data_IF_733501986183
#
_entry.id   IF_733501986183
#
_cell.length_a   1.000
_cell.length_b   1.000
_cell.length_c   1.000
_cell.angle_alpha   90.00
_cell.angle_beta   90.00
_cell.angle_gamma   90.00
#
_symmetry.space_group_name_H-M   'P 1'
#
loop_
_entity.id
_entity.type
_entity.pdbx_description
1 polymer ?
#
# COMPACT_ATOMS: atom_id res chain seq x y z
N UNK A 1 41.04 -15.92 19.61
CA UNK A 1 41.66 -14.71 20.27
C UNK A 1 42.26 -13.94 21.62
N UNK A 2 42.73 -13.25 21.76
CA UNK A 2 42.89 -12.42 23.49
C UNK A 2 42.17 -11.39 23.51
N UNK A 3 41.80 -11.33 25.15
CA UNK A 3 40.96 -9.80 25.30
C UNK A 3 41.61 -8.71 24.46
N UNK A 4 42.53 -8.20 24.82
CA UNK A 4 43.25 -7.37 24.03
C UNK A 4 43.29 -6.77 22.74
N UNK A 5 43.29 -8.77 21.70
CA UNK A 5 43.31 -8.43 19.81
C UNK A 5 41.26 -8.27 19.98
N UNK A 6 40.58 -8.75 20.62
CA UNK A 6 39.44 -8.51 21.17
C UNK A 6 38.75 -7.29 21.06
N UNK A 7 39.02 -6.58 22.04
CA UNK A 7 39.05 -5.38 22.35
C UNK A 7 39.63 -4.09 21.21
N UNK A 8 40.15 -4.24 20.46
CA UNK A 8 40.94 -3.63 19.44
C UNK A 8 39.69 -4.25 18.33
N UNK A 9 39.47 -5.08 17.60
CA UNK A 9 38.41 -5.29 16.82
C UNK A 9 37.21 -5.05 16.92
N UNK A 10 36.77 -5.14 18.26
CA UNK A 10 35.67 -4.57 18.18
C UNK A 10 35.31 -3.21 18.68
N UNK A 11 36.38 -2.59 18.49
CA UNK A 11 36.51 -0.93 19.24
C UNK A 11 36.31 -0.62 20.27
N UNK A 12 36.16 -1.36 21.52
CA UNK A 12 35.59 -1.24 22.92
C UNK A 12 36.77 -1.21 23.77
N UNK A 13 36.67 -0.81 24.89
CA UNK A 13 38.11 -0.69 26.02
C UNK A 13 38.55 -2.15 26.43
N UNK A 14 39.87 -2.35 26.13
CA UNK A 14 40.39 -4.00 26.95
C UNK A 14 39.60 -3.73 28.42
N UNK A 15 40.00 -2.67 29.18
CA UNK A 15 39.46 -2.88 30.48
C UNK A 15 37.83 -3.06 30.81
N UNK A 16 37.21 -2.30 29.66
CA UNK A 16 35.48 -2.84 29.98
C UNK A 16 35.23 -4.45 29.33
N UNK A 17 36.07 -5.04 28.55
CA UNK A 17 36.07 -6.67 28.27
C UNK A 17 36.55 -7.31 29.43
N UNK A 18 37.51 -7.11 30.32
CA UNK A 18 37.75 -7.64 31.10
C UNK A 18 36.89 -7.15 32.29
N UNK A 19 35.95 -6.26 32.90
CA UNK A 19 35.26 -5.96 33.84
C UNK A 19 33.74 -6.53 33.18
N UNK A 20 33.24 -6.57 32.42
CA UNK A 20 32.53 -7.46 31.47
C UNK A 20 32.44 -9.18 31.50
N UNK A 21 33.66 -9.20 31.46
CA UNK A 21 34.04 -10.89 31.27
C UNK A 21 34.11 -11.83 33.23
N UNK A 22 34.75 -10.41 34.02
CA UNK A 22 34.67 -10.66 35.90
C UNK A 22 32.93 -10.55 36.20
N UNK A 23 32.26 -10.09 35.20
CA UNK A 23 30.55 -10.19 35.89
C UNK A 23 30.93 -8.19 36.77
N UNK A 24 31.63 -7.19 36.72
CA UNK A 24 31.60 -6.40 37.16
C UNK A 24 31.11 -4.79 37.05
N UNK A 25 30.63 -5.18 35.55
CA UNK A 25 30.08 -4.25 34.41
C UNK A 25 28.63 -5.24 34.13
N UNK A 26 27.61 -4.68 33.82
CA UNK A 26 26.36 -5.25 32.95
C UNK A 26 27.12 -4.96 31.43
N UNK A 27 26.64 -5.92 30.52
CA UNK A 27 26.70 -5.99 28.78
C UNK A 27 26.04 -4.74 28.38
N UNK A 28 26.78 -3.73 27.68
CA UNK A 28 26.00 -2.74 26.81
C UNK A 28 26.08 -3.42 25.11
N UNK A 29 24.91 -2.30 24.94
CA UNK A 29 24.86 -2.80 23.26
C UNK A 29 25.85 -2.42 22.38
N UNK A 30 26.60 -1.50 22.64
CA UNK A 30 27.92 -1.54 22.23
C UNK A 30 28.78 -2.50 21.73
N UNK A 31 28.52 -3.27 23.33
CA UNK A 31 29.96 -4.18 23.59
C UNK A 31 28.87 -5.68 22.78
N UNK A 32 28.11 -5.46 23.30
CA UNK A 32 27.38 -7.08 22.89
C UNK A 32 26.94 -7.07 21.31
N UNK A 33 26.78 -6.02 20.16
CA UNK A 33 27.24 -5.93 18.77
C UNK A 33 28.46 -6.43 18.76
N UNK A 34 29.24 -5.81 19.30
CA UNK A 34 30.83 -6.20 18.47
C UNK A 34 31.62 -7.74 19.10
N UNK A 35 30.81 -8.43 20.87
CA UNK A 35 30.82 -9.73 20.54
C UNK A 35 30.17 -10.29 19.61
N UNK A 36 28.86 -10.21 19.14
CA UNK A 36 28.48 -11.10 17.94
C UNK A 36 29.44 -11.36 16.87
N UNK A 37 29.23 -9.67 16.36
CA UNK A 37 30.13 -9.78 14.88
C UNK A 37 31.63 -9.86 15.02
N UNK A 38 32.36 -9.85 16.33
CA UNK A 38 34.10 -10.25 15.80
C UNK A 38 34.22 -11.79 16.28
N UNK A 39 33.40 -12.42 17.71
CA UNK A 39 33.53 -13.63 17.64
C UNK A 39 32.18 -14.92 16.95
N UNK A 40 31.57 -14.39 16.18
CA UNK A 40 31.30 -15.26 15.65
C UNK A 40 30.55 -15.72 16.28
N UNK A 41 29.51 -15.30 17.76
CA UNK A 41 28.77 -16.45 18.74
C UNK A 41 27.62 -16.37 17.41
N UNK A 42 26.74 -17.61 17.40
CA UNK A 42 25.61 -17.77 17.15
C UNK A 42 24.25 -16.78 18.40
N UNK A 43 23.85 -16.47 17.34
CA UNK A 43 22.59 -14.97 18.63
C UNK A 43 21.97 -16.15 19.42
N UNK A 44 21.40 -17.46 18.85
CA UNK A 44 21.00 -18.54 19.52
C UNK A 44 21.45 -19.12 20.56
N UNK A 45 22.88 -19.05 20.93
CA UNK A 45 23.38 -19.55 21.99
C UNK A 45 23.65 -18.26 23.00
N UNK A 46 23.49 -17.40 22.36
CA UNK A 46 23.31 -15.97 23.81
C UNK A 46 22.63 -16.10 24.29
N UNK A 47 21.03 -15.92 23.33
CA UNK A 47 19.35 -15.97 24.24
C UNK A 47 19.99 -17.24 24.77
N UNK A 48 20.20 -18.18 24.24
CA UNK A 48 19.80 -19.46 25.97
C UNK A 48 21.00 -19.37 26.71
N UNK A 49 22.17 -19.07 27.18
CA UNK A 49 23.03 -18.36 28.28
C UNK A 49 22.03 -17.57 28.74
N UNK A 50 21.87 -16.42 28.35
CA UNK A 50 21.13 -14.99 29.23
C UNK A 50 20.14 -15.42 29.69
N UNK A 51 18.88 -16.53 29.14
CA UNK A 51 18.05 -16.83 29.23
C UNK A 51 17.49 -17.47 30.97
N UNK A 52 18.64 -18.17 31.66
CA UNK A 52 19.25 -18.57 32.79
C UNK A 52 19.66 -17.44 33.72
N UNK A 53 19.89 -16.50 33.48
CA UNK A 53 20.61 -15.01 34.23
C UNK A 53 19.60 -14.13 34.34
N UNK A 54 19.66 -13.05 35.26
CA UNK A 54 18.73 -11.64 36.22
C UNK A 54 19.54 -10.81 35.10
N UNK A 55 18.46 -10.44 33.69
CA UNK A 55 19.35 -9.68 32.36
C UNK A 55 18.35 -8.44 32.56
N UNK A 56 19.17 -7.40 32.41
CA UNK A 56 18.19 -6.12 31.73
C UNK A 56 17.36 -6.20 30.82
N UNK A 57 16.40 -5.35 31.04
CA UNK A 57 15.27 -5.09 29.80
C UNK A 57 16.12 -4.44 28.54
N UNK A 58 16.94 -3.26 28.61
CA UNK A 58 17.87 -2.56 27.53
C UNK A 58 18.54 -3.44 26.80
N UNK A 59 19.23 -4.58 27.57
CA UNK A 59 20.07 -5.89 27.12
C UNK A 59 19.34 -6.68 25.69
N UNK A 60 18.48 -7.09 26.37
CA UNK A 60 17.32 -7.79 25.70
C UNK A 60 16.77 -6.98 24.54
N UNK A 61 16.29 -5.44 24.63
CA UNK A 61 15.53 -4.41 23.44
C UNK A 61 17.03 -4.42 22.43
N UNK A 62 18.02 -4.26 23.08
CA UNK A 62 19.34 -4.47 22.23
C UNK A 62 19.70 -5.68 21.07
N UNK A 63 19.42 -7.00 21.80
CA UNK A 63 19.31 -8.59 21.14
C UNK A 63 18.51 -8.30 20.20
N UNK A 64 16.78 -7.89 20.52
CA UNK A 64 15.47 -7.89 19.05
C UNK A 64 16.69 -7.02 18.58
N UNK A 65 16.80 -5.89 18.41
CA UNK A 65 17.23 -4.99 17.67
C UNK A 65 18.42 -6.09 16.64
N UNK A 66 18.76 -6.18 17.28
CA UNK A 66 20.41 -6.94 16.20
C UNK A 66 19.78 -8.03 15.93
N UNK A 67 18.62 -8.67 16.36
CA UNK A 67 17.95 -10.38 15.63
C UNK A 67 17.19 -10.13 14.32
N UNK A 68 17.03 -8.43 14.27
CA UNK A 68 16.35 -8.03 12.98
C UNK A 68 16.59 -8.61 11.95
N UNK A 69 18.05 -8.42 11.68
CA UNK A 69 18.91 -8.92 10.22
C UNK A 69 19.50 -10.67 10.68
N UNK A 70 19.37 -11.23 11.52
CA UNK A 70 18.66 -12.74 11.65
C UNK A 70 18.30 -13.24 10.43
N UNK A 71 18.81 -14.59 9.78
CA UNK A 71 17.94 -15.39 8.24
C UNK A 71 16.75 -15.79 9.67
N UNK A 72 16.76 -16.64 11.08
CA UNK A 72 16.27 -16.97 11.50
C UNK A 72 15.16 -16.45 12.25
N UNK A 73 13.76 -16.18 12.06
CA UNK A 73 12.74 -15.52 12.14
C UNK A 73 12.40 -16.35 13.79
N UNK A 74 12.68 -16.95 14.56
CA UNK A 74 12.56 -17.56 15.04
C UNK A 74 13.34 -16.90 16.80
N UNK A 75 14.75 -16.72 16.57
CA UNK A 75 15.69 -16.17 17.56
C UNK A 75 15.00 -14.67 17.76
N UNK A 76 14.11 -14.00 16.95
CA UNK A 76 14.05 -12.73 17.15
C UNK A 76 12.23 -12.79 18.15
N UNK A 77 11.60 -13.80 18.11
CA UNK A 77 10.41 -14.04 18.67
C UNK A 77 10.65 -14.71 19.62
N UNK A 78 11.96 -15.52 20.03
CA UNK A 78 12.12 -15.77 21.38
C UNK A 78 12.69 -15.00 22.58
N UNK A 79 13.29 -14.14 21.84
CA UNK A 79 14.08 -12.74 22.54
C UNK A 79 12.92 -11.70 22.95
N UNK A 80 11.97 -11.89 21.78
CA UNK A 80 10.52 -10.62 22.33
C UNK A 80 10.15 -11.72 23.59
N UNK A 81 10.13 -12.91 23.40
CA UNK A 81 9.21 -13.47 24.60
C UNK A 81 10.05 -13.48 25.87
N UNK A 82 11.35 -13.43 26.20
CA UNK A 82 12.03 -12.96 27.44
C UNK A 82 12.15 -11.83 27.77
N UNK A 83 12.10 -10.82 26.89
CA UNK A 83 11.86 -9.37 27.30
C UNK A 83 10.54 -9.15 27.76
N UNK A 84 9.50 -9.75 27.72
CA UNK A 84 8.05 -9.94 27.65
C UNK A 84 8.08 -10.61 28.80
N UNK A 85 8.70 -11.55 29.36
CA UNK A 85 8.89 -12.15 30.71
C UNK A 85 9.28 -11.45 31.45
N UNK A 86 10.51 -10.57 31.28
CA UNK A 86 11.53 -9.95 32.03
C UNK A 86 10.07 -8.58 32.61
N UNK A 87 9.15 -7.99 32.08
CA UNK A 87 8.28 -6.73 32.41
C UNK A 87 8.01 -7.08 34.04
N UNK A 88 8.38 -6.26 34.35
CA UNK A 88 8.16 -5.99 35.78
C UNK A 88 7.13 -4.72 35.96
N UNK A 89 7.34 -3.56 37.09
CA UNK A 89 5.95 -2.57 36.93
C UNK A 89 5.80 -1.63 36.21
N UNK A 90 7.28 -1.70 35.39
CA UNK A 90 7.03 -0.84 34.31
C UNK A 90 6.93 -0.90 33.07
N UNK A 91 6.11 -1.61 33.17
CA UNK A 91 5.50 -2.47 31.89
C UNK A 91 5.37 -1.90 30.50
N UNK A 92 4.20 -0.58 30.96
CA UNK A 92 3.89 0.27 29.62
C UNK A 92 5.05 0.97 28.61
N UNK A 93 6.02 1.37 29.37
CA UNK A 93 7.07 2.12 28.88
C UNK A 93 8.00 0.93 27.82
N UNK A 94 7.53 -0.18 28.68
CA UNK A 94 8.51 -1.12 27.45
C UNK A 94 8.02 -1.51 26.30
N UNK A 95 6.53 -1.59 26.71
CA UNK A 95 5.77 -1.92 25.48
C UNK A 95 5.51 -0.99 24.20
N UNK A 96 5.32 0.37 24.80
CA UNK A 96 5.91 1.81 23.73
C UNK A 96 7.37 1.61 23.17
N UNK A 97 8.47 1.61 23.77
CA UNK A 97 9.58 1.24 23.23
C UNK A 97 9.62 0.33 21.80
N UNK A 98 8.90 -0.74 22.34
CA UNK A 98 8.80 -2.16 20.99
C UNK A 98 7.66 -1.65 20.19
N UNK A 99 7.00 -1.21 20.45
CA UNK A 99 5.58 -0.80 19.38
C UNK A 99 6.78 0.56 18.51
N UNK A 100 7.22 1.30 18.93
CA UNK A 100 7.93 2.16 18.61
C UNK A 100 9.24 1.87 17.58
N UNK A 101 9.96 0.44 18.17
CA UNK A 101 11.12 0.03 17.22
C UNK A 101 10.74 -0.94 16.18
N UNK A 102 9.49 -1.88 16.37
CA UNK A 102 8.89 -2.57 15.64
C UNK A 102 8.16 -1.26 14.56
N UNK A 103 7.79 -0.12 14.61
CA UNK A 103 7.10 0.86 13.41
C UNK A 103 8.49 1.03 12.86
N UNK A 104 9.54 1.35 13.16
CA UNK A 104 10.68 2.11 12.21
C UNK A 104 11.31 1.08 11.31
N UNK A 105 11.42 -0.16 12.13
CA UNK A 105 12.03 -1.06 11.23
C UNK A 105 11.44 -1.23 9.91
N UNK A 106 12.24 -1.64 8.86
CA UNK A 106 11.29 -1.80 7.39
C UNK A 106 11.57 -2.96 6.96
N UNK A 107 11.85 -4.17 7.61
CA UNK A 107 11.94 -5.41 6.98
C UNK A 107 10.70 -6.64 7.15
N UNK A 108 11.37 -6.97 7.32
CA UNK A 108 10.28 -8.47 6.88
C UNK A 108 8.93 -7.94 7.36
N UNK A 109 7.72 -7.82 6.54
CA UNK A 109 6.31 -7.56 7.22
C UNK A 109 5.69 -8.51 7.66
N UNK A 110 5.63 -9.73 7.88
CA UNK A 110 5.56 -10.84 8.27
C UNK A 110 5.81 -11.14 9.25
N UNK A 111 7.28 -10.95 9.89
CA UNK A 111 8.40 -10.56 11.12
C UNK A 111 7.27 -9.74 11.83
N UNK A 112 7.18 -8.59 11.68
CA UNK A 112 6.72 -7.60 12.34
C UNK A 112 5.47 -7.60 12.98
N UNK A 113 4.71 -8.52 11.67
CA UNK A 113 2.86 -9.07 12.72
C UNK A 113 2.85 -9.72 13.70
N UNK A 114 4.46 -10.93 13.38
CA UNK A 114 4.63 -11.78 14.37
C UNK A 114 4.70 -11.29 15.95
N UNK A 115 5.55 -10.35 15.83
CA UNK A 115 6.12 -9.63 17.00
C UNK A 115 5.10 -8.54 17.30
N UNK A 116 4.20 -7.81 16.51
CA UNK A 116 3.25 -6.84 17.08
C UNK A 116 2.01 -8.12 17.54
N UNK A 117 1.88 -9.24 17.41
CA UNK A 117 0.98 -10.14 17.42
C UNK A 117 0.98 -10.52 18.93
N UNK A 118 2.57 -10.88 19.62
CA UNK A 118 2.47 -11.58 20.54
C UNK A 118 2.52 -10.13 21.63
N UNK A 119 2.85 -9.01 21.23
CA UNK A 119 2.91 -7.45 22.38
C UNK A 119 1.61 -7.02 22.19
N UNK A 120 0.70 -7.27 21.29
CA UNK A 120 -0.98 -7.34 21.37
C UNK A 120 -1.48 -7.85 22.30
N UNK A 121 -1.13 -9.22 22.29
CA UNK A 121 -1.77 -10.24 23.03
C UNK A 121 -0.95 -10.33 24.50
N UNK A 122 0.81 -10.03 25.15
CA UNK A 122 0.71 -9.83 26.24
C UNK A 122 0.29 -8.77 27.35
N UNK A 123 -0.32 -7.85 26.09
CA UNK A 123 -0.94 -6.43 26.70
C UNK A 123 -2.58 -6.61 27.23
N UNK A 124 -2.93 -7.71 26.50
CA UNK A 124 -4.24 -8.17 26.76
C UNK A 124 -3.89 -9.04 27.92
N UNK A 125 -3.11 -9.68 28.14
CA UNK A 125 -3.29 -10.97 29.99
C UNK A 125 -3.01 -9.40 30.59
N UNK A 126 -2.74 -8.30 30.70
CA UNK A 126 -2.36 -7.49 31.46
C UNK A 126 -3.30 -6.33 31.36
N UNK A 127 -4.43 -6.60 30.68
CA UNK A 127 -5.89 -5.68 30.50
C UNK A 127 -5.11 -4.53 30.33
N UNK A 128 -3.97 -3.88 29.72
CA UNK A 128 -3.54 -2.87 29.15
C UNK A 128 -4.34 -2.08 28.05
N UNK A 129 -5.29 -1.92 28.32
CA UNK A 129 -6.22 -1.14 26.83
C UNK A 129 -5.91 -0.25 26.18
N UNK A 130 -4.73 0.79 26.45
CA UNK A 130 -4.64 2.08 25.65
C UNK A 130 -3.29 0.91 24.86
N UNK A 131 -2.12 -0.15 25.20
CA UNK A 131 -1.35 -0.45 24.92
C UNK A 131 -2.01 -1.65 23.61
N UNK A 132 -3.17 -2.01 23.98
CA UNK A 132 -3.61 -2.78 22.94
C UNK A 132 -3.97 -2.18 21.99
N UNK A 133 -4.62 -0.87 22.04
CA UNK A 133 -5.37 0.18 20.52
C UNK A 133 -3.94 0.55 20.10
N UNK A 134 -2.96 0.91 20.97
CA UNK A 134 -1.57 1.17 19.96
C UNK A 134 -1.11 -0.13 19.09
N UNK A 135 -1.24 -0.93 19.50
CA UNK A 135 -0.71 -2.00 18.98
C UNK A 135 -1.58 -2.68 17.52
N UNK A 136 -2.64 -2.88 17.85
CA UNK A 136 -3.67 -3.27 16.70
C UNK A 136 -3.64 -1.92 15.99
N UNK A 137 -3.33 -0.84 16.13
CA UNK A 137 -3.33 0.44 15.14
C UNK A 137 -2.07 -0.16 14.53
N UNK A 138 -0.70 -0.19 15.21
CA UNK A 138 0.66 -0.36 14.38
C UNK A 138 0.51 -1.89 13.56
N UNK A 139 -0.05 -2.80 14.24
CA UNK A 139 -0.34 -3.76 13.28
C UNK A 139 -1.18 -3.50 11.96
N UNK A 140 -1.95 -2.81 11.90
CA UNK A 140 -3.34 -2.52 10.70
C UNK A 140 -1.85 -1.42 10.28
N UNK A 141 -0.96 -0.30 10.39
CA UNK A 141 -0.32 0.28 9.36
C UNK A 141 0.63 -0.64 8.72
N UNK A 142 1.25 -1.57 9.49
CA UNK A 142 2.35 -2.44 8.96
C UNK A 142 1.25 -2.93 7.99
N UNK A 143 0.17 -3.81 7.83
CA UNK A 143 -0.31 -4.94 6.88
C UNK A 143 -1.13 -4.25 6.05
N UNK A 144 -1.70 -2.76 6.14
CA UNK A 144 -2.39 -2.32 5.10
C UNK A 144 -2.04 -2.28 3.78
N UNK A 145 -0.89 -1.94 3.25
CA UNK A 145 -0.72 -2.14 1.81
C UNK A 145 0.12 -3.20 1.34
N UNK A 146 -0.28 -4.27 2.34
CA UNK A 146 -0.22 -5.80 1.16
C UNK A 146 -1.96 -5.30 0.38
N UNK A 147 -1.92 -5.51 -0.83
CA UNK A 147 -2.66 -5.19 -1.66
C UNK A 147 -3.29 -6.13 -2.38
N UNK A 148 -2.44 -7.61 -1.97
CA UNK A 148 -3.50 -8.89 -2.51
C UNK A 148 -4.62 -9.36 -1.49
N UNK A 149 -4.30 -8.63 -0.13
CA UNK A 149 -5.34 -8.90 0.90
C UNK A 149 -6.20 -7.53 1.59
N UNK A 150 -6.33 -6.58 0.58
CA UNK A 150 -7.38 -5.23 0.82
C UNK A 150 -8.74 -5.69 1.62
N UNK A 151 -8.82 -6.58 1.61
CA UNK A 151 -10.09 -6.46 2.33
C UNK A 151 -10.30 -7.12 3.80
N UNK A 152 -9.31 -7.93 3.88
CA UNK A 152 -8.73 -8.88 4.79
C UNK A 152 -8.06 -7.38 5.84
N UNK A 153 -7.14 -7.40 5.11
CA UNK A 153 -6.14 -5.93 5.82
C UNK A 153 -7.28 -4.84 6.45
N UNK A 154 -8.49 -4.78 6.07
CA UNK A 154 -9.22 -3.62 5.99
C UNK A 154 -10.56 -3.56 7.28
N UNK A 155 -10.38 -5.42 7.56
CA UNK A 155 -11.04 -5.77 8.51
C UNK A 155 -10.58 -5.74 9.81
N UNK A 156 -9.20 -5.75 9.37
CA UNK A 156 -8.29 -5.58 10.95
C UNK A 156 -7.83 -3.98 11.10
N UNK A 157 -8.09 -2.97 10.49
CA UNK A 157 -8.49 -1.89 10.54
C UNK A 157 -9.50 -1.04 11.23
N UNK A 158 -10.74 -1.85 10.91
CA UNK A 158 -11.96 -1.87 11.74
C UNK A 158 -12.02 -2.64 13.39
N UNK A 159 -11.00 -3.32 13.21
CA UNK A 159 -10.74 -3.93 14.53
C UNK A 159 -10.34 -3.15 15.56
N UNK A 160 -9.61 -2.37 15.24
CA UNK A 160 -9.12 -0.63 15.98
C UNK A 160 -10.06 0.21 16.19
N UNK A 161 -11.21 0.08 15.56
CA UNK A 161 -12.50 1.03 15.67
C UNK A 161 -13.23 1.42 17.13
N UNK A 162 -13.19 -0.01 17.55
CA UNK A 162 -13.44 -0.52 19.30
C UNK A 162 -12.66 0.26 20.21
N UNK A 163 -11.43 0.21 20.23
CA UNK A 163 -9.90 0.92 20.60
C UNK A 163 -9.81 1.99 20.56
N UNK A 164 -10.61 2.77 19.27
CA UNK A 164 -10.16 4.34 18.80
C UNK A 164 -9.85 5.43 20.13
N UNK A 165 -10.61 5.72 20.65
CA UNK A 165 -10.79 6.71 21.65
C UNK A 165 -9.48 6.97 22.74
N UNK A 166 -8.97 5.55 23.28
CA UNK A 166 -7.66 5.39 23.58
C UNK A 166 -6.42 5.45 23.01
N UNK A 167 -6.17 5.51 21.72
CA UNK A 167 -5.07 6.44 20.97
C UNK A 167 -4.94 7.86 21.52
N UNK A 168 -4.05 8.28 21.16
CA UNK A 168 -3.53 9.56 21.10
C UNK A 168 -4.02 10.28 20.04
N UNK A 169 -4.84 11.55 20.24
CA UNK A 169 -5.61 12.61 19.09
C UNK A 169 -4.67 12.16 17.96
N UNK A 170 -3.26 12.32 17.83
CA UNK A 170 -2.67 12.50 16.91
C UNK A 170 -2.55 11.46 15.75
N UNK A 171 -2.97 10.06 16.70
CA UNK A 171 -3.17 9.00 16.08
C UNK A 171 -4.05 9.12 15.62
N UNK A 172 -5.54 9.15 16.72
CA UNK A 172 -7.06 8.97 16.13
C UNK A 172 -6.64 9.73 14.12
N UNK A 173 -6.39 11.27 13.97
CA UNK A 173 -6.05 11.72 13.04
C UNK A 173 -5.74 11.00 11.94
N UNK A 174 -4.41 10.15 11.88
CA UNK A 174 -3.80 9.45 11.00
C UNK A 174 -4.98 8.13 10.97
N UNK A 175 -4.99 7.39 11.79
CA UNK A 175 -5.92 6.08 11.56
C UNK A 175 -6.61 6.52 10.87
N UNK A 176 -7.46 7.30 10.79
CA UNK A 176 -9.01 7.85 10.24
C UNK A 176 -8.78 7.91 8.92
N UNK A 177 -7.71 8.91 8.90
CA UNK A 177 -7.14 9.49 7.17
C UNK A 177 -6.69 8.08 6.91
N UNK A 178 -6.14 7.38 7.14
CA UNK A 178 -5.62 5.70 6.68
C UNK A 178 -6.84 5.34 6.69
N UNK A 179 -7.66 4.75 7.38
CA UNK A 179 -9.13 3.89 7.44
C UNK A 179 -9.62 4.57 6.38
N UNK A 180 -9.87 5.78 5.82
CA UNK A 180 -10.54 6.37 4.44
C UNK A 180 -9.56 6.38 3.30
N UNK A 181 -8.83 6.58 3.40
CA UNK A 181 -7.84 5.79 1.86
C UNK A 181 -8.25 4.68 2.00
N UNK A 182 -7.89 3.12 2.52
CA UNK A 182 -7.82 1.91 2.51
C UNK A 182 -9.33 1.76 1.95
N UNK A 183 -10.22 2.45 2.33
CA UNK A 183 -12.10 2.60 2.05
C UNK A 183 -12.27 2.59 0.39
N UNK A 184 -11.40 4.15 0.42
CA UNK A 184 -11.36 4.28 -1.22
C UNK A 184 -10.38 3.40 -2.34
N UNK A 185 -9.35 2.76 -1.58
CA UNK A 185 -9.16 1.64 -2.75
C UNK A 185 -10.08 0.51 -2.84
N UNK A 186 -10.96 0.19 -1.91
CA UNK A 186 -11.91 -0.75 -2.00
C UNK A 186 -13.35 -0.05 -2.77
N UNK A 187 -13.54 1.02 -2.77
CA UNK A 187 -14.43 2.05 -3.70
C UNK A 187 -15.32 2.19 -2.81
N UNK A 188 -15.63 2.35 -1.60
CA UNK A 188 -16.09 2.10 -0.52
C UNK A 188 -16.24 3.84 0.27
N UNK A 189 -16.92 4.35 -0.98
CA UNK A 189 -17.08 6.10 -0.83
C UNK A 189 -17.79 6.51 -0.25
N UNK A 190 -18.59 6.21 0.44
CA UNK A 190 -19.39 6.43 2.06
C UNK A 190 -18.74 5.95 3.35
N UNK A 191 -18.00 5.27 3.45
CA UNK A 191 -17.16 5.12 4.81
C UNK A 191 -15.83 5.50 4.23
N UNK A 192 -15.64 6.33 3.57
CA UNK A 192 -14.35 7.45 3.28
C UNK A 192 -14.74 8.27 4.12
N UNK A 193 -16.00 8.93 3.21
CA UNK A 193 -16.59 10.54 3.75
C UNK A 193 -16.66 10.38 5.02
N UNK A 194 -17.35 9.17 5.90
CA UNK A 194 -17.26 8.84 7.22
C UNK A 194 -16.15 9.25 8.07
N UNK A 195 -14.99 8.51 7.58
CA UNK A 195 -13.58 8.23 8.41
C UNK A 195 -13.00 9.60 7.90
N UNK A 196 -12.84 9.93 6.62
CA UNK A 196 -12.20 11.53 6.70
C UNK A 196 -12.87 12.76 7.31
N UNK A 197 -14.00 12.88 7.73
CA UNK A 197 -15.21 13.39 8.57
C UNK A 197 -14.12 13.33 9.67
N UNK A 198 -14.39 12.03 10.45
CA UNK A 198 -14.04 12.02 11.90
C UNK A 198 -12.26 12.34 12.04
N UNK A 199 -11.61 11.96 11.15
CA UNK A 199 -10.54 12.80 10.73
C UNK A 199 -10.20 14.22 11.24
N UNK A 200 -10.67 15.29 10.03
CA UNK A 200 -10.95 16.39 10.26
C UNK A 200 -11.03 17.42 11.32
N UNK A 201 -12.46 16.47 12.06
CA UNK A 201 -12.99 16.92 13.43
C UNK A 201 -11.93 16.43 14.57
N UNK A 202 -10.99 15.44 14.36
CA UNK A 202 -9.88 15.13 15.32
C UNK A 202 -8.93 16.35 15.25
N UNK A 203 -8.60 16.66 13.88
CA UNK A 203 -7.35 17.66 13.60
C UNK A 203 -7.55 18.96 13.86
N UNK A 204 -7.30 19.36 15.47
CA UNK A 204 -7.43 21.08 15.48
C UNK A 204 -6.21 21.58 15.08
N UNK A 205 -4.86 21.20 14.88
CA UNK A 205 -3.40 21.68 14.50
C UNK A 205 -3.62 21.90 13.24
N UNK A 206 -4.59 21.25 12.41
CA UNK A 206 -4.86 21.56 10.88
C UNK A 206 -3.34 21.16 10.25
N UNK A 207 -3.15 20.08 10.61
CA UNK A 207 -2.28 19.37 9.77
C UNK A 207 -2.10 19.13 8.23
N UNK A 208 -1.30 17.95 7.08
CA UNK A 208 -1.62 18.15 6.07
C UNK A 208 -2.95 16.92 6.03
N UNK A 209 -2.86 16.45 6.91
CA UNK A 209 -3.85 15.08 6.97
C UNK A 209 -5.42 15.42 7.11
N UNK A 210 -5.52 16.97 6.98
CA UNK A 210 -6.78 17.83 7.41
C UNK A 210 -6.78 17.73 5.78
N UNK A 211 -5.97 18.59 4.81
CA UNK A 211 -6.36 18.59 3.49
C UNK A 211 -6.13 17.64 2.72
N UNK A 212 -5.85 16.27 3.01
CA UNK A 212 -5.90 15.21 1.97
C UNK A 212 -7.07 14.28 2.75
N UNK A 213 -7.81 14.36 3.93
CA UNK A 213 -8.77 14.11 4.24
C UNK A 213 -10.26 14.73 3.20
N UNK A 214 -10.04 16.36 3.06
CA UNK A 214 -10.92 17.18 2.42
C UNK A 214 -10.74 16.76 0.69
N UNK A 215 -9.91 16.34 0.61
CA UNK A 215 -9.79 15.81 -0.99
C UNK A 215 -10.44 14.64 -0.96
N UNK A 216 -10.09 13.64 -0.52
CA UNK A 216 -10.70 12.20 -0.06
C UNK A 216 -12.49 12.30 -0.48
N UNK A 217 -12.51 13.33 0.57
CA UNK A 217 -14.48 13.55 0.64
C UNK A 217 -14.65 13.96 -0.71
N UNK A 218 -13.92 14.90 -1.21
CA UNK A 218 -14.53 15.88 -2.67
C UNK A 218 -14.18 14.65 -3.77
N UNK A 219 -12.92 14.35 -3.62
CA UNK A 219 -13.14 12.80 -4.48
C UNK A 219 -14.14 12.13 -4.48
N UNK A 220 -14.72 11.94 -3.45
CA UNK A 220 -15.38 10.60 -3.20
C UNK A 220 -17.11 11.02 -3.56
N UNK A 221 -17.52 12.43 -3.11
CA UNK A 221 -18.48 12.85 -3.39
C UNK A 221 -18.56 12.76 -5.04
N UNK A 222 -17.70 12.93 -5.95
CA UNK A 222 -17.49 12.84 -7.55
C UNK A 222 -17.82 11.15 -7.61
N UNK A 223 -17.23 10.24 -7.32
CA UNK A 223 -17.39 9.03 -7.89
C UNK A 223 -18.94 8.78 -6.95
N UNK A 224 -20.03 9.13 -6.44
CA UNK A 224 -21.19 8.92 -6.16
C UNK A 224 -21.66 9.51 -6.88
N UNK A 225 -21.56 10.74 -8.04
CA UNK A 225 -21.76 11.51 -8.88
C UNK A 225 -22.74 12.73 -8.31
N UNK A 226 -22.63 13.18 -6.66
CA UNK A 226 -22.54 13.83 -6.17
C UNK A 226 -21.84 15.41 -6.35
N UNK A 227 -21.90 16.35 -7.67
CA UNK A 227 -21.74 17.27 -8.00
C UNK A 227 -21.57 18.19 -7.07
N UNK A 228 -22.90 18.86 -6.44
CA UNK A 228 -22.57 19.88 -5.72
C UNK A 228 -22.30 19.64 -4.06
N UNK A 229 -22.02 18.55 -3.74
CA UNK A 229 -21.30 18.17 -2.40
C UNK A 229 -19.31 18.66 -3.08
N UNK A 230 -19.49 17.56 -4.08
CA UNK A 230 -17.98 17.46 -4.29
C UNK A 230 -17.57 19.24 -4.43
N UNK A 231 -18.41 20.04 -4.92
CA UNK A 231 -17.77 21.45 -5.25
C UNK A 231 -17.65 22.12 -3.78
N UNK A 232 -18.68 21.83 -3.03
CA UNK A 232 -18.49 22.74 -1.91
C UNK A 232 -17.33 21.81 -0.94
N UNK A 233 -16.89 20.95 -1.03
CA UNK A 233 -15.57 20.32 -0.43
C UNK A 233 -14.41 20.55 -1.26
N UNK A 234 -14.81 20.82 -2.93
CA UNK A 234 -13.19 21.48 -3.00
C UNK A 234 -12.98 22.91 -3.10
N UNK A 235 -14.24 23.85 -2.86
CA UNK A 235 -14.20 25.35 -2.24
C UNK A 235 -13.12 25.42 -1.01
N UNK A 236 -13.83 24.64 0.14
CA UNK A 236 -13.12 24.32 1.37
C UNK A 236 -11.28 23.83 1.06
N UNK A 237 -11.08 23.25 -0.02
CA UNK A 237 -9.95 22.81 0.07
C UNK A 237 -9.24 23.72 -0.48
N UNK A 238 -9.49 24.15 -1.69
CA UNK A 238 -9.12 25.55 -2.22
C UNK A 238 -8.16 26.85 -1.41
N UNK A 239 -9.25 26.92 -0.18
CA UNK A 239 -8.81 27.90 0.75
C UNK A 239 -7.84 27.32 1.61
N UNK A 240 -6.85 25.83 1.61
CA UNK A 240 -5.44 26.05 2.26
C UNK A 240 -4.88 25.88 1.88
N UNK A 241 -3.63 26.27 2.82
CA UNK A 241 -2.46 26.91 2.28
C UNK A 241 -1.15 25.22 2.11
N UNK A 242 -1.61 24.53 1.19
CA UNK A 242 -0.51 23.26 1.16
C UNK A 242 -0.43 23.08 -0.01
N UNK A 243 1.00 22.22 -0.38
CA UNK A 243 1.66 22.28 -1.72
C UNK A 243 0.69 21.74 -2.77
N UNK A 244 0.43 20.51 -2.16
CA UNK A 244 -0.80 19.89 -3.43
C UNK A 244 -1.69 20.38 -3.47
N UNK A 245 -2.44 21.48 -2.62
CA UNK A 245 -3.87 21.60 -2.67
C UNK A 245 -3.85 22.11 -4.70
N UNK A 246 -3.18 23.53 -5.03
CA UNK A 246 -3.66 23.85 -6.08
C UNK A 246 -3.81 22.82 -7.84
N UNK A 247 -2.69 21.71 -7.34
CA UNK A 247 -2.70 20.98 -8.53
C UNK A 247 -3.59 20.00 -8.41
N UNK A 248 -4.28 19.66 -7.38
CA UNK A 248 -5.61 19.17 -6.83
C UNK A 248 -6.67 19.50 -7.08
N UNK A 249 -7.08 20.77 -6.92
CA UNK A 249 -7.99 21.76 -7.39
C UNK A 249 -8.31 21.67 -8.75
N UNK A 250 -6.73 21.94 -9.69
CA UNK A 250 -7.17 22.14 -11.09
C UNK A 250 -7.75 20.91 -11.78
N UNK A 251 -7.18 19.70 -11.16
CA UNK A 251 -7.49 18.73 -11.59
C UNK A 251 -9.03 18.05 -11.34
N UNK A 252 -10.09 18.36 -9.96
CA UNK A 252 -11.09 17.95 -9.57
C UNK A 252 -11.67 19.09 -10.47
N UNK A 253 -11.38 20.04 -11.30
CA UNK A 253 -12.32 21.68 -11.25
C UNK A 253 -12.49 20.63 -13.11
N UNK A 254 -11.20 20.63 -13.55
CA UNK A 254 -11.50 19.89 -14.72
C UNK A 254 -12.35 18.25 -14.86
N UNK A 255 -12.22 17.50 -14.29
CA UNK A 255 -13.07 16.86 -13.95
C UNK A 255 -14.55 17.09 -13.52
N UNK A 256 -15.10 17.78 -12.70
CA UNK A 256 -16.32 18.15 -13.03
C UNK A 256 -16.60 19.04 -14.03
N UNK A 257 -16.49 19.54 -14.78
CA UNK A 257 -16.59 20.21 -16.09
C UNK A 257 -17.01 19.16 -16.86
N UNK A 258 -16.09 18.04 -16.93
CA UNK A 258 -16.44 16.82 -18.01
C UNK A 258 -17.67 15.94 -17.21
N UNK A 259 -17.89 15.97 -15.96
CA UNK A 259 -19.19 15.61 -15.54
C UNK A 259 -20.90 16.69 -16.04
N UNK A 260 -20.28 17.77 -16.28
CA UNK A 260 -21.33 18.46 -16.60
C UNK A 260 -21.14 18.18 -17.99
N UNK A 261 -20.79 18.05 -18.67
CA UNK A 261 -20.63 17.89 -20.26
C UNK A 261 -20.26 19.02 -21.11
N UNK A 262 -19.27 19.93 -20.40
CA UNK A 262 -18.22 20.96 -20.58
C UNK A 262 -17.48 20.60 -21.14
N UNK A 263 -17.57 19.58 -22.36
CA UNK A 263 -16.09 18.54 -22.22
C UNK A 263 -14.61 19.41 -23.41
N UNK A 264 -14.77 20.47 -24.13
CA UNK A 264 -13.87 21.31 -24.32
C UNK A 264 -13.02 22.20 -23.39
N UNK A 265 -13.65 22.48 -22.51
CA UNK A 265 -13.38 23.46 -21.19
C UNK A 265 -12.70 22.66 -20.28
N UNK A 266 -13.26 20.87 -19.99
CA UNK A 266 -12.56 20.27 -19.19
C UNK A 266 -11.01 19.63 -19.95
N UNK A 267 -11.42 19.39 -21.59
CA UNK A 267 -9.87 19.29 -22.39
C UNK A 267 -9.00 20.20 -22.08
N UNK A 268 -9.23 21.64 -21.77
CA UNK A 268 -8.32 22.76 -21.89
C UNK A 268 -7.50 22.58 -20.51
N UNK A 269 -8.74 22.19 -19.78
CA UNK A 269 -7.99 22.36 -18.19
C UNK A 269 -7.32 21.41 -17.39
N UNK A 270 -7.69 20.06 -18.66
CA UNK A 270 -6.60 19.15 -18.27
C UNK A 270 -5.12 19.42 -18.93
N UNK A 271 -4.91 19.65 -20.16
CA UNK A 271 -3.77 19.98 -21.01
C UNK A 271 -3.04 20.99 -19.81
N UNK A 272 -3.56 21.81 -19.25
CA UNK A 272 -2.77 22.83 -18.65
C UNK A 272 -2.34 22.47 -17.53
N UNK A 273 -2.98 21.24 -16.72
CA UNK A 273 -2.66 20.17 -15.56
C UNK A 273 -1.59 19.26 -15.85
N UNK A 274 -1.79 18.72 -17.12
CA UNK A 274 -0.43 18.00 -18.03
C UNK A 274 0.92 18.86 -17.88
N UNK A 275 0.94 19.88 -17.90
CA UNK A 275 2.27 20.30 -17.85
C UNK A 275 2.54 21.22 -16.35
N UNK A 276 1.41 21.23 -15.89
CA UNK A 276 1.63 22.13 -14.41
C UNK A 276 1.78 20.88 -13.34
N UNK A 277 1.33 20.52 -13.45
CA UNK A 277 0.86 18.90 -12.09
C UNK A 277 2.65 18.25 -12.14
N UNK A 278 2.68 17.86 -10.84
CA UNK A 278 3.92 17.09 -10.93
C UNK A 278 3.31 15.60 -10.80
N UNK A 279 2.29 15.23 -10.78
CA UNK A 279 1.72 13.48 -11.32
C UNK A 279 0.78 14.13 -12.43
N UNK A 280 1.22 13.25 -13.58
CA UNK A 280 0.64 13.53 -14.90
C UNK A 280 -0.11 12.21 -15.33
N UNK A 281 0.18 10.61 -14.70
CA UNK A 281 -0.64 9.71 -14.94
C UNK A 281 -2.32 9.99 -15.37
N UNK A 282 -3.00 10.26 -13.86
CA UNK A 282 -4.63 10.72 -13.87
C UNK A 282 -4.94 11.67 -14.70
N UNK A 283 -4.01 12.41 -15.43
CA UNK A 283 -4.48 13.94 -15.75
C UNK A 283 -4.68 12.90 -17.75
N UNK A 284 -3.46 12.14 -18.04
CA UNK A 284 -3.17 11.62 -19.72
C UNK A 284 -4.26 10.60 -18.90
N UNK A 285 -4.90 9.60 -18.49
CA UNK A 285 -6.05 8.98 -18.37
C UNK A 285 -7.30 9.45 -18.76
N UNK A 286 -7.33 10.63 -18.14
CA UNK A 286 -8.89 11.16 -18.12
C UNK A 286 -8.94 12.14 -19.80
N UNK A 287 -8.02 12.92 -20.27
CA UNK A 287 -7.58 13.03 -21.44
C UNK A 287 -7.70 12.43 -22.38
N UNK A 288 -7.17 10.68 -22.88
CA UNK A 288 -7.16 9.63 -23.32
C UNK A 288 -8.48 9.33 -23.74
N UNK A 289 -9.48 9.38 -22.38
CA UNK A 289 -11.03 8.80 -22.24
C UNK A 289 -11.84 9.66 -22.98
N UNK A 290 -11.70 11.02 -22.78
CA UNK A 290 -12.24 12.11 -23.12
C UNK A 290 -11.89 12.39 -25.41
N UNK A 291 -10.88 12.29 -25.23
CA UNK A 291 -10.48 12.36 -26.69
C UNK A 291 -11.18 10.66 -27.61
N UNK A 292 -11.51 9.76 -26.38
CA UNK A 292 -12.28 8.69 -27.10
C UNK A 292 -13.42 8.57 -27.19
N UNK A 293 -14.39 9.65 -26.37
CA UNK A 293 -15.54 9.77 -26.53
C UNK A 293 -15.94 10.96 -27.62
N UNK A 294 -15.11 11.61 -27.93
CA UNK A 294 -15.25 12.73 -29.03
C UNK A 294 -14.70 11.76 -30.28
N UNK A 295 -14.27 11.00 -30.12
CA UNK A 295 -13.65 10.12 -31.46
C UNK A 295 -12.44 11.52 -32.47
N UNK A 296 -11.15 12.08 -31.10
CA UNK A 296 -10.44 12.45 -31.35
C UNK A 296 -9.41 11.89 -31.81
N UNK A 297 -9.12 10.97 -32.81
CA UNK A 297 -7.96 9.97 -33.06
C UNK A 297 -6.86 10.57 -33.12
N UNK A 298 -7.09 11.97 -33.27
CA UNK A 298 -5.53 12.98 -33.98
C UNK A 298 -4.82 13.59 -32.47
N UNK A 299 -5.31 13.66 -31.55
CA UNK A 299 -4.99 14.33 -30.04
C UNK A 299 -4.68 13.28 -29.11
N UNK A 300 -5.26 12.08 -29.44
CA UNK A 300 -4.99 10.73 -28.77
C UNK A 300 -3.47 10.25 -29.23
N UNK A 301 -3.37 10.17 -30.37
CA UNK A 301 -2.44 9.69 -31.04
C UNK A 301 -0.94 10.78 -31.20
N UNK A 302 -1.19 12.33 -30.38
CA UNK A 302 0.03 12.80 -30.26
C UNK A 302 0.45 12.75 -28.25
N UNK A 303 -0.83 12.61 -27.89
CA UNK A 303 -0.74 12.10 -26.35
C UNK A 303 0.33 11.05 -26.21
N UNK A 304 -0.32 9.90 -26.81
CA UNK A 304 0.38 8.98 -27.06
C UNK A 304 2.23 8.76 -27.40
N UNK A 305 1.98 9.44 -28.09
CA UNK A 305 3.60 9.51 -28.66
C UNK A 305 4.75 10.21 -27.71
N UNK A 306 4.15 10.69 -26.69
CA UNK A 306 4.82 11.63 -25.68
C UNK A 306 5.36 10.95 -23.79
N UNK A 307 4.87 9.54 -24.14
CA UNK A 307 4.59 8.37 -23.14
C UNK A 307 6.03 8.63 -22.69
N UNK A 308 7.04 8.74 -22.80
CA UNK A 308 7.87 8.63 -21.87
C UNK A 308 8.19 9.83 -20.97
N UNK A 309 7.14 10.95 -21.43
CA UNK A 309 7.36 12.00 -20.68
C UNK A 309 6.52 11.55 -18.76
N UNK A 310 6.10 10.89 -19.03
CA UNK A 310 4.57 10.34 -17.85
C UNK A 310 4.92 8.69 -17.31
N UNK A 311 5.64 8.03 -18.13
CA UNK A 311 5.80 6.64 -17.60
C UNK A 311 6.93 6.08 -17.16
N UNK A 312 7.87 7.25 -16.78
CA UNK A 312 9.10 7.04 -16.70
C UNK A 312 8.87 7.13 -14.57
N UNK A 313 7.84 6.56 -14.16
CA UNK A 313 8.03 6.21 -12.30
C UNK A 313 7.84 5.07 -11.99
N UNK A 314 8.92 5.10 -10.45
CA UNK A 314 8.97 4.02 -9.53
C UNK A 314 7.56 4.04 -9.34
N UNK A 315 7.36 2.71 -9.40
CA UNK A 315 5.73 2.39 -8.65
C UNK A 315 6.01 2.10 -7.02
N UNK A 316 5.63 3.59 -6.37
CA UNK A 316 5.98 3.75 -5.20
C UNK A 316 4.47 3.17 -3.57
N UNK A 317 3.39 3.61 -4.86
CA UNK A 317 2.21 3.23 -4.06
C UNK A 317 0.90 3.06 -5.04
N UNK A 318 -0.15 2.36 -4.14
CA UNK A 318 -1.61 1.90 -5.19
C UNK A 318 -2.02 2.89 -6.05
N UNK A 319 -2.10 3.75 -5.38
CA UNK A 319 -2.93 4.97 -6.42
C UNK A 319 -1.92 5.02 -8.12
N UNK A 320 -0.92 4.93 -7.65
CA UNK A 320 0.04 5.44 -8.98
C UNK A 320 0.41 3.69 -9.78
N UNK A 321 -0.03 2.85 -9.23
CA UNK A 321 0.17 1.07 -9.43
C UNK A 321 -1.25 1.19 -10.76
N UNK A 322 -2.17 1.47 -9.85
CA UNK A 322 -3.50 1.70 -10.59
C UNK A 322 -3.36 2.84 -11.43
N UNK A 323 -3.23 3.79 -11.72
CA UNK A 323 -3.03 5.12 -12.43
C UNK A 323 -2.14 4.47 -13.95
N UNK A 324 -1.64 3.85 -14.25
CA UNK A 324 -0.50 2.99 -14.83
C UNK A 324 -1.39 2.08 -15.56
N UNK A 325 -1.78 1.05 -14.80
CA UNK A 325 -2.65 -0.27 -14.77
C UNK A 325 -3.82 0.31 -16.26
N UNK A 326 -4.73 1.59 -15.40
CA UNK A 326 -5.43 1.99 -16.47
C UNK A 326 -5.06 2.88 -17.70
N UNK A 327 -3.92 3.37 -17.35
CA UNK A 327 -3.34 3.81 -18.73
C UNK A 327 -2.93 2.87 -19.73
N UNK A 328 -2.72 1.76 -19.69
CA UNK A 328 -2.65 0.44 -20.30
C UNK A 328 -3.72 -0.03 -20.95
N UNK A 329 -5.10 0.01 -20.06
CA UNK A 329 -5.81 -0.04 -20.53
C UNK A 329 -6.20 0.73 -21.24
N UNK A 330 -6.41 2.40 -21.36
CA UNK A 330 -6.85 3.11 -22.37
C UNK A 330 -5.94 3.27 -23.80
N UNK A 331 -4.63 3.26 -23.36
CA UNK A 331 -3.66 2.72 -24.46
C UNK A 331 -4.09 1.75 -25.47
N UNK A 332 -4.56 0.40 -24.76
CA UNK A 332 -5.56 -0.67 -25.63
C UNK A 332 -6.32 -0.41 -26.34
N UNK A 333 -7.71 0.36 -25.21
CA UNK A 333 -8.62 0.63 -26.36
C UNK A 333 -8.38 1.81 -27.68
N UNK A 334 -7.53 2.44 -27.82
CA UNK A 334 -7.06 3.30 -28.49
C UNK A 334 -6.47 2.30 -29.95
N UNK A 335 -5.27 1.38 -29.40
CA UNK A 335 -4.84 0.56 -30.43
C UNK A 335 -5.96 -0.30 -31.12
N UNK A 336 -6.98 -0.81 -30.29
CA UNK A 336 -7.78 -1.46 -30.83
C UNK A 336 -8.95 -0.52 -31.78
N UNK A 337 -9.26 0.50 -31.84
CA UNK A 337 -9.98 1.14 -32.49
C UNK A 337 -8.78 1.64 -33.99
N UNK A 338 -7.70 2.09 -33.56
CA UNK A 338 -6.27 1.78 -34.83
C UNK A 338 -6.57 0.25 -35.72
N UNK A 339 -7.25 -0.95 -35.36
CA UNK A 339 -6.91 -2.24 -36.26
C UNK A 339 -5.99 -2.85 -35.25
N UNK A 340 -4.76 -2.40 -34.62
CA UNK A 340 -2.96 -3.07 -34.12
C UNK A 340 -3.77 -3.91 -32.36
N UNK A 341 -4.75 -4.93 -33.03
CA UNK A 341 -5.48 -5.86 -32.28
C UNK A 341 -4.03 -6.64 -31.14
N UNK A 342 -2.71 -6.95 -31.86
CA UNK A 342 -2.10 -7.85 -30.84
C UNK A 342 -1.05 -6.56 -29.86
N UNK A 343 -1.17 -5.51 -30.58
CA UNK A 343 -0.60 -4.40 -29.41
C UNK A 343 -1.57 -4.42 -28.41
N UNK A 344 -2.99 -4.22 -28.80
CA UNK A 344 -3.62 -3.67 -27.88
C UNK A 344 -3.75 -4.43 -26.58
N UNK A 345 -3.66 -5.90 -27.18
CA UNK A 345 -3.36 -7.06 -25.91
C UNK A 345 -2.61 -7.21 -25.80
N UNK A 346 -1.28 -6.80 -25.54
CA UNK A 346 0.14 -6.69 -24.90
C UNK A 346 -0.37 -6.17 -23.86
N UNK A 347 -0.66 -4.82 -24.47
CA UNK A 347 -1.30 -3.70 -23.44
C UNK A 347 -2.47 -4.23 -22.05
N UNK A 348 -3.44 -4.81 -22.60
CA UNK A 348 -4.16 -5.03 -21.66
C UNK A 348 -3.52 -6.44 -20.65
N UNK A 349 -2.86 -7.45 -21.39
CA UNK A 349 -1.99 -8.38 -20.26
C UNK A 349 -1.00 -7.22 -19.34
N UNK A 350 -0.31 -6.27 -19.51
CA UNK A 350 0.38 -5.23 -19.20
C UNK A 350 -0.32 -4.79 -17.61
N UNK A 351 -1.42 -4.66 -18.07
CA UNK A 351 -2.31 -3.80 -17.29
C UNK A 351 -2.71 -4.60 -15.27
N UNK A 352 -3.00 -6.14 -16.42
CA UNK A 352 -3.54 -6.86 -15.38
C UNK A 352 -2.03 -7.70 -14.86
N UNK A 353 -0.87 -7.68 -14.77
CA UNK A 353 0.07 -7.94 -14.65
C UNK A 353 0.76 -6.68 -13.62
N UNK A 354 0.53 -5.42 -13.78
CA UNK A 354 0.57 -4.66 -12.33
C UNK A 354 -0.59 -5.14 -11.18
N UNK A 355 -1.06 -6.15 -10.94
CA UNK A 355 -2.04 -6.61 -9.84
C UNK A 355 -1.67 -8.23 -9.80
N UNK A 356 -1.44 -8.50 -10.87
CA UNK A 356 -1.21 -10.03 -10.10
C UNK A 356 0.28 -10.62 -11.27
N UNK A 357 0.88 -11.45 -10.88
CA UNK A 357 1.74 -12.43 -11.42
C UNK A 357 1.11 -13.03 -12.45
N UNK A 358 1.79 -12.86 -13.35
CA UNK A 358 0.96 -14.27 -14.41
C UNK A 358 2.65 -14.87 -15.09
N UNK A 359 1.80 -16.11 -15.37
CA UNK A 359 2.80 -17.15 -15.98
C UNK A 359 2.53 -17.25 -17.52
N UNK A 360 3.32 -17.93 -18.28
CA UNK A 360 3.49 -17.65 -19.55
C UNK A 360 1.91 -17.93 -20.35
N UNK A 361 1.54 -19.17 -19.33
CA UNK A 361 0.28 -20.04 -19.39
C UNK A 361 -0.53 -19.12 -19.40
N UNK A 362 -0.99 -18.37 -18.51
CA UNK A 362 -1.66 -16.90 -18.13
C UNK A 362 -1.99 -15.94 -19.30
N UNK A 363 -0.58 -15.42 -19.83
CA UNK A 363 -0.91 -15.15 -20.90
C UNK A 363 -1.47 -15.34 -22.05
N UNK A 364 -0.70 -16.38 -22.53
CA UNK A 364 -1.00 -17.23 -23.89
C UNK A 364 -2.94 -17.68 -23.68
N UNK A 365 -3.67 -18.17 -22.61
CA UNK A 365 -4.43 -18.06 -22.35
C UNK A 365 -5.90 -16.68 -22.12
N UNK A 366 -5.04 -15.58 -22.34
CA UNK A 366 -5.85 -13.97 -22.15
C UNK A 366 -5.45 -13.92 -23.42
N UNK A 367 -4.47 -13.85 -24.30
CA UNK A 367 -4.49 -14.07 -25.60
C UNK A 367 -5.61 -15.21 -26.41
N UNK A 368 -5.30 -16.22 -26.45
CA UNK A 368 -6.50 -16.69 -26.91
C UNK A 368 -8.13 -16.71 -26.53
N UNK A 369 -8.45 -15.83 -25.68
CA UNK A 369 -9.64 -15.13 -25.09
C UNK A 369 -9.98 -14.31 -25.90
N UNK A 370 -8.80 -13.39 -26.49
CA UNK A 370 -9.05 -11.87 -26.72
C UNK A 370 -9.20 -12.33 -28.37
N UNK A 371 -8.52 -13.19 -28.91
CA UNK A 371 -8.46 -13.65 -30.62
C UNK A 371 -10.00 -14.32 -30.60
N UNK A 372 -10.55 -14.73 -29.76
CA UNK A 372 -11.80 -15.57 -30.05
C UNK A 372 -12.55 -14.74 -29.99
N UNK A 373 -12.86 -13.53 -29.02
CA UNK A 373 -13.76 -12.53 -29.19
C UNK A 373 -13.80 -11.56 -30.21
N UNK A 374 -12.36 -11.77 -30.34
CA UNK A 374 -12.50 -10.62 -32.06
C UNK A 374 -12.87 -11.53 -33.08
N UNK A 375 -12.67 -12.67 -33.11
CA UNK A 375 -13.63 -13.11 -34.38
C UNK A 375 -15.22 -13.51 -34.30
N UNK A 376 -15.75 -13.51 -33.12
CA UNK A 376 -17.15 -13.49 -32.47
C UNK A 376 -17.58 -12.29 -32.82
N UNK A 377 -16.94 -10.81 -32.72
CA UNK A 377 -17.17 -9.77 -33.71
C UNK A 377 -16.90 -9.55 -34.81
N UNK A 378 -16.01 -10.15 -35.28
CA UNK A 378 -16.12 -10.22 -36.89
C UNK A 378 -17.01 -11.04 -37.75
N UNK A 379 -17.70 -11.96 -36.42
CA UNK A 379 -18.86 -12.37 -37.53
C UNK A 379 -19.90 -12.20 -37.18
N UNK A 380 -20.60 -11.49 -35.79
CA UNK A 380 -21.68 -10.79 -35.93
C UNK A 380 -21.32 -9.14 -36.85
N UNK A 381 -20.39 -8.69 -37.22
CA UNK A 381 -20.30 -7.55 -38.58
C UNK A 381 -20.76 -8.30 -39.67
N UNK A 382 -20.39 -9.52 -39.76
CA UNK A 382 -20.54 -10.07 -40.77
C UNK A 382 -21.86 -11.14 -41.20
N UNK A 383 -23.32 -10.08 -40.11
CA UNK A 383 -24.60 -11.17 -39.98
C UNK A 383 -24.80 -12.14 -39.91
N UNK A 384 -23.45 -13.15 -38.93
CA UNK A 384 -23.98 -14.77 -38.77
C UNK A 384 -24.32 -14.45 -37.30
N UNK A 385 -24.97 -15.54 -36.90
CA UNK A 385 -25.49 -15.17 -35.10
C UNK A 385 -25.04 -16.13 -34.34
N UNK A 386 -25.58 -16.81 -33.38
CA UNK A 386 -25.60 -17.75 -32.62
C UNK A 386 -26.38 -19.11 -32.84
N UNK A 387 -27.30 -18.85 -34.19
CA UNK A 387 -27.65 -19.97 -35.02
C UNK A 387 -26.53 -20.98 -35.67
N UNK A 388 -25.40 -20.49 -36.21
CA UNK A 388 -24.57 -20.60 -37.06
C UNK A 388 -23.00 -21.66 -36.17
N UNK A 389 -23.27 -22.51 -36.70
CA UNK A 389 -22.45 -23.51 -35.48
C UNK A 389 -20.75 -22.98 -35.55
N UNK A 390 -19.99 -22.32 -36.53
CA UNK A 390 -18.87 -21.78 -36.32
C UNK A 390 -18.50 -20.66 -34.91
N UNK A 391 -20.05 -19.86 -35.19
CA UNK A 391 -20.46 -19.02 -33.75
C UNK A 391 -21.03 -19.33 -32.67
N UNK A 392 -21.78 -20.65 -32.75
CA UNK A 392 -21.38 -21.38 -31.34
C UNK A 392 -20.16 -22.02 -30.69
N UNK A 393 -19.61 -22.66 -31.19
CA UNK A 393 -18.24 -22.81 -31.22
C UNK A 393 -17.30 -22.09 -30.16
N UNK A 394 -16.94 -20.92 -31.75
CA UNK A 394 -16.67 -19.89 -30.28
C UNK A 394 -17.31 -19.34 -29.50
N UNK A 395 -18.15 -19.30 -29.15
CA UNK A 395 -18.87 -19.15 -27.75
C UNK A 395 -18.46 -20.00 -26.71
N UNK A 396 -18.64 -21.16 -27.02
CA UNK A 396 -18.18 -22.00 -25.89
C UNK A 396 -16.55 -22.40 -26.12
N UNK A 397 -15.76 -21.88 -27.10
CA UNK A 397 -14.20 -21.31 -26.52
C UNK A 397 -13.81 -20.21 -25.29
N UNK A 398 -14.97 -19.37 -25.67
CA UNK A 398 -14.75 -18.00 -24.90
C UNK A 398 -15.24 -18.07 -23.88
N UNK A 399 -16.48 -18.86 -23.74
CA UNK A 399 -16.51 -19.78 -21.74
C UNK A 399 -15.46 -19.96 -21.35
N UNK A 400 -14.80 -20.92 -22.54
CA UNK A 400 -14.23 -22.09 -21.37
C UNK A 400 -12.69 -21.33 -21.03
N UNK A 401 -12.50 -20.46 -21.56
CA UNK A 401 -11.34 -19.71 -21.69
C UNK A 401 -11.53 -18.31 -20.39
N UNK A 402 -12.81 -17.99 -20.45
CA UNK A 402 -12.87 -17.13 -18.96
C UNK A 402 -13.32 -18.48 -17.60
N UNK A 403 -14.10 -19.08 -18.13
CA UNK A 403 -13.76 -20.30 -16.75
C UNK A 403 -12.70 -20.01 -16.00
N UNK A 404 -11.58 -20.91 -17.03
CA UNK A 404 -10.49 -20.92 -16.36
C UNK A 404 -9.41 -19.86 -15.78
N UNK A 405 -9.47 -18.52 -16.65
CA UNK A 405 -9.14 -17.13 -16.07
C UNK A 405 -9.47 -16.82 -14.49
N UNK A 406 -11.10 -17.09 -14.24
CA UNK A 406 -12.12 -17.13 -13.37
C UNK A 406 -11.38 -17.78 -12.22
N UNK A 407 -11.18 -19.42 -12.60
CA UNK A 407 -10.55 -20.17 -11.32
C UNK A 407 -9.19 -20.00 -10.67
N UNK A 408 -8.18 -19.23 -11.61
CA UNK A 408 -6.79 -19.11 -11.68
C UNK A 408 -7.26 -17.66 -10.89
N UNK A 409 -8.63 -16.72 -10.62
CA UNK A 409 -8.38 -15.77 -9.94
C UNK A 409 -7.42 -14.59 -10.24
N UNK A 410 -6.96 -14.48 -11.31
CA UNK A 410 -6.44 -13.68 -12.21
C UNK A 410 -7.68 -11.95 -12.35
N UNK A 411 -9.18 -12.44 -12.70
CA UNK A 411 -9.76 -10.96 -12.76
C UNK A 411 -11.10 -10.89 -11.58
N UNK A 412 -10.30 -11.45 -9.95
CA UNK A 412 -10.73 -11.43 -8.63
C UNK A 412 -10.64 -9.56 -8.64
N UNK A 413 -9.60 -9.51 -8.74
CA UNK A 413 -9.18 -7.75 -8.24
C UNK A 413 -10.29 -6.96 -8.36
N UNK A 414 -11.34 -6.41 -7.47
CA UNK A 414 -12.02 -5.13 -7.23
C UNK A 414 -11.05 -3.76 -8.13
N UNK A 415 -10.12 -4.04 -8.65
CA UNK A 415 -9.56 -2.72 -8.77
C UNK A 415 -9.30 -2.86 -10.33
N UNK A 416 -9.79 -4.53 -10.95
CA UNK A 416 -10.09 -4.54 -12.45
C UNK A 416 -11.78 -4.17 -12.74
N UNK A 417 -12.24 -4.06 -11.81
CA UNK A 417 -13.92 -3.52 -12.19
C UNK A 417 -14.08 -2.63 -12.72
N UNK A 418 -13.93 -1.72 -14.14
CA UNK A 418 -14.19 -0.85 -14.56
C UNK A 418 -14.91 -1.17 -16.32
#
# INVERSE_FOLDING_TARGET
MTQQDFAKEAGVDHESVIAIEEGEMPLEHAVLKSLITVLHIPMAEIVASLSTEEVSSELWLSLLEASFHSQDRQISVDILIQLLACCGENCEDLLLKLYSMIQQWTGSIELRIELLDYIISYARTLEMQNSVAKGLFYRYLVERDDFSKMEETFKSGQAVLPYVELLPRDDRVIFYYKLGVHAYNLRWFNDVITYCNKSISEDKAGSVYKGYSTLLICSSYYQLDRCDECEKYLEILRKMKYPFVQENVDFMTAKLHEKKGDTELAISLLLQCLNTCSYKMNIVNSLLEMYYFKNDSSSAHELLQREHEYLNVKYSNPISIKGHAYYFINKGKWLHRWGKNSEAVDCYIQSVSMFAELTEDDEALLRKMERTRLKMMSAAKTGRNLTDASVVQLSQELDTYIVEIQKKGILKNSLLRD
#
